data_IF_405181359859
#
_entry.id   IF_405181359859
#
_cell.length_a   1.000
_cell.length_b   1.000
_cell.length_c   1.000
_cell.angle_alpha   90.00
_cell.angle_beta   90.00
_cell.angle_gamma   90.00
#
_symmetry.space_group_name_H-M   'P 1'
#
loop_
_entity.id
_entity.type
_entity.pdbx_description
1 polymer ?
#
# COMPACT_ATOMS: atom_id res chain seq x y z
N UNK A 1 1.56 24.76 5.32
CA UNK A 1 1.34 23.44 4.31
C UNK A 1 0.79 22.96 4.56
N UNK A 2 0.22 21.90 3.59
CA UNK A 2 -0.44 20.85 3.67
C UNK A 2 -0.32 19.56 3.96
N UNK A 3 -0.71 18.61 4.86
CA UNK A 3 0.23 17.83 5.18
C UNK A 3 -0.45 16.45 5.08
N UNK A 4 -0.16 15.76 3.83
CA UNK A 4 -0.42 14.90 3.40
C UNK A 4 -0.08 13.26 3.70
N UNK A 5 0.62 12.98 4.92
CA UNK A 5 0.65 12.18 5.14
C UNK A 5 -0.31 10.94 5.46
N UNK A 6 -1.49 11.18 5.67
CA UNK A 6 -3.13 10.18 5.67
C UNK A 6 -2.46 9.46 4.23
N UNK A 7 -2.63 10.51 3.33
CA UNK A 7 -2.75 9.95 2.33
C UNK A 7 -1.27 9.34 1.82
N UNK A 8 -0.21 9.11 2.46
CA UNK A 8 0.61 8.03 2.08
C UNK A 8 0.76 7.34 2.66
N UNK A 9 0.33 7.23 4.23
CA UNK A 9 -0.34 6.29 4.90
C UNK A 9 -0.81 5.38 4.22
N UNK A 10 -2.26 5.91 3.92
CA UNK A 10 -3.42 5.04 2.74
C UNK A 10 -3.04 4.08 1.68
N UNK A 11 -1.77 5.04 0.86
CA UNK A 11 -1.34 4.70 -0.65
C UNK A 11 -0.22 3.32 -0.10
N UNK A 12 0.20 3.76 1.01
CA UNK A 12 1.33 2.43 1.89
C UNK A 12 0.39 1.18 2.37
N UNK A 13 -0.29 0.94 2.79
CA UNK A 13 -1.52 0.03 3.23
C UNK A 13 -2.00 -0.82 1.72
N UNK A 14 -2.39 0.02 0.66
CA UNK A 14 -2.70 -0.77 -0.14
C UNK A 14 -1.53 -0.94 -1.03
N UNK A 15 -0.72 -0.48 -1.16
CA UNK A 15 0.86 -1.46 -1.76
C UNK A 15 0.98 -2.48 -1.44
N UNK A 16 0.79 -2.29 0.30
CA UNK A 16 0.97 -3.65 1.03
C UNK A 16 0.16 -4.52 0.73
N UNK A 17 -1.12 -4.41 0.71
CA UNK A 17 -2.07 -5.76 0.20
C UNK A 17 -1.72 -5.85 -1.60
N UNK A 18 -1.62 -5.37 -2.15
CA UNK A 18 -1.55 -5.70 -3.65
C UNK A 18 -0.03 -6.43 -3.73
N UNK A 19 1.16 -5.91 -2.66
CA UNK A 19 1.79 -7.12 -2.88
C UNK A 19 2.00 -8.94 -2.42
N UNK A 20 1.44 -8.66 -1.54
CA UNK A 20 1.18 -9.82 -0.48
C UNK A 20 0.40 -10.54 -1.87
N UNK A 21 -0.60 -9.95 -2.48
CA UNK A 21 -1.89 -10.51 -2.93
C UNK A 21 -0.97 -11.39 -4.13
N UNK A 22 0.11 -10.37 -4.81
CA UNK A 22 0.64 -11.06 -5.81
C UNK A 22 1.40 -11.85 -5.46
N UNK A 23 2.48 -11.86 -4.54
CA UNK A 23 3.24 -13.19 -3.81
C UNK A 23 2.13 -14.04 -3.90
N UNK A 24 1.51 -14.13 -3.35
CA UNK A 24 0.16 -15.84 -3.28
C UNK A 24 -0.15 -16.51 -4.47
N UNK A 25 -0.23 -15.19 -5.55
CA UNK A 25 -0.52 -15.64 -6.99
C UNK A 25 0.73 -16.37 -7.41
N UNK A 26 1.64 -16.06 -7.26
CA UNK A 26 2.93 -16.64 -7.85
C UNK A 26 3.29 -17.85 -6.85
N UNK A 27 2.89 -17.77 -6.30
CA UNK A 27 3.64 -19.18 -4.94
C UNK A 27 2.84 -20.59 -5.76
#
# INVERSE_FOLDING_TARGET
MKNNSLNLVHAAIIAALYTVLTHMQNL
#
